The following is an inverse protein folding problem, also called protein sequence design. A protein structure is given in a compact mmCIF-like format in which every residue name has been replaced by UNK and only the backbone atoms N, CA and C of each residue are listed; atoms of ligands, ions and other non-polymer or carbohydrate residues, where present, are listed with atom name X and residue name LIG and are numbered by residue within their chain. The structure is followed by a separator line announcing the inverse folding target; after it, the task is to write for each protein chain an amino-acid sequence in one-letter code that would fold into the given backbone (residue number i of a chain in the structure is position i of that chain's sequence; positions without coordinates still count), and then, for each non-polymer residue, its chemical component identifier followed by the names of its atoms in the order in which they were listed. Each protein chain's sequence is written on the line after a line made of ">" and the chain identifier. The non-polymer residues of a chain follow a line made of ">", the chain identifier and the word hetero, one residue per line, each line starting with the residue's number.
data_IF_302510734776
#
_entry.id   IF_302510734776
#
_cell.length_a   1.000
_cell.length_b   1.000
_cell.length_c   1.000
_cell.angle_alpha   90.00
_cell.angle_beta   90.00
_cell.angle_gamma   90.00
#
_symmetry.space_group_name_H-M   'P 1'
#
loop_
_entity.id
_entity.type
_entity.pdbx_description
1 polymer ?
#
# COMPACT_ATOMS: atom_id res chain seq x y z
N UNK A 1 -40.71 -14.33 -37.38
CA UNK A 1 -41.06 -14.99 -36.09
C UNK A 1 -39.39 -14.88 -35.18
N UNK A 2 -39.30 -14.15 -34.54
CA UNK A 2 -38.28 -13.41 -33.35
C UNK A 2 -37.65 -14.56 -32.62
N UNK A 3 -36.47 -14.01 -32.28
CA UNK A 3 -35.38 -15.10 -31.14
C UNK A 3 -33.89 -14.36 -31.13
N UNK A 4 -33.05 -13.96 -31.46
CA UNK A 4 -32.36 -13.80 -29.86
C UNK A 4 -31.61 -14.98 -29.11
N UNK A 5 -30.37 -14.31 -28.71
CA UNK A 5 -29.38 -14.51 -27.67
C UNK A 5 -28.13 -14.67 -28.24
N UNK A 6 -27.03 -13.28 -28.14
CA UNK A 6 -26.55 -12.78 -27.69
C UNK A 6 -25.38 -13.44 -26.78
N UNK A 7 -24.12 -13.55 -26.53
CA UNK A 7 -23.57 -13.97 -26.37
C UNK A 7 -22.64 -12.67 -25.40
N UNK A 8 -23.62 -13.21 -24.30
CA UNK A 8 -23.08 -11.85 -22.98
C UNK A 8 -21.76 -11.82 -22.46
N UNK A 9 -20.70 -11.30 -22.80
CA UNK A 9 -19.93 -10.69 -22.66
C UNK A 9 -19.78 -11.08 -20.59
N UNK A 10 -18.96 -11.73 -20.08
CA UNK A 10 -18.47 -11.83 -18.80
C UNK A 10 -17.79 -10.36 -18.41
N UNK A 11 -18.29 -9.01 -18.72
CA UNK A 11 -17.85 -8.08 -17.87
C UNK A 11 -18.74 -8.16 -16.61
N UNK A 12 -18.30 -8.20 -15.45
CA UNK A 12 -19.32 -8.29 -14.83
C UNK A 12 -18.35 -9.01 -12.89
N UNK A 13 -17.73 -9.43 -12.96
CA UNK A 13 -17.08 -8.35 -11.29
C UNK A 13 -16.00 -7.28 -11.44
N UNK A 14 -17.18 -6.55 -11.85
CA UNK A 14 -15.82 -5.17 -11.28
C UNK A 14 -16.16 -5.07 -9.86
N UNK A 15 -15.29 -5.34 -8.60
CA UNK A 15 -14.88 -4.57 -7.86
C UNK A 15 -15.60 -3.23 -7.06
N UNK A 16 -16.27 -2.75 -6.08
CA UNK A 16 -16.87 -1.68 -6.06
C UNK A 16 -16.00 -0.53 -6.03
N UNK A 17 -16.54 0.56 -7.14
CA UNK A 17 -15.69 1.33 -7.25
C UNK A 17 -15.52 2.50 -6.42
N UNK A 18 -15.54 2.34 -4.47
CA UNK A 18 -14.59 2.25 -3.81
C UNK A 18 -13.47 1.60 -3.57
N UNK A 19 -13.31 0.47 -4.26
CA UNK A 19 -12.50 -0.44 -4.17
C UNK A 19 -11.03 0.05 -5.10
N UNK A 20 -11.74 0.32 -6.26
CA UNK A 20 -10.23 0.87 -7.28
C UNK A 20 -9.85 2.37 -7.31
N UNK A 21 -10.47 2.81 -6.41
CA UNK A 21 -9.98 4.52 -5.49
C UNK A 21 -8.72 4.51 -5.44
N UNK A 22 -7.42 4.29 -6.31
CA UNK A 22 -6.07 4.66 -5.40
C UNK A 22 -5.87 6.21 -5.12
N UNK A 23 -4.74 6.28 -3.86
CA UNK A 23 -4.44 7.55 -3.40
C UNK A 23 -4.57 8.99 -3.93
N UNK A 24 -4.36 8.84 -5.18
CA UNK A 24 -4.41 9.65 -6.26
C UNK A 24 -5.62 9.99 -7.17
N UNK A 25 -6.44 9.56 -6.44
CA UNK A 25 -8.20 9.46 -7.11
C UNK A 25 -8.97 10.35 -6.61
N UNK A 26 -8.22 11.34 -5.17
CA UNK A 26 -8.71 12.31 -4.41
C UNK A 26 -8.93 13.64 -4.85
N UNK A 27 -7.90 13.95 -6.15
CA UNK A 27 -7.85 15.23 -6.64
C UNK A 27 -8.92 15.04 -8.53
N UNK A 28 -9.82 15.22 -8.81
CA UNK A 28 -11.08 15.81 -9.49
C UNK A 28 -10.46 17.23 -10.05
N UNK A 29 -8.97 17.48 -10.58
CA UNK A 29 -8.33 18.27 -11.11
C UNK A 29 -6.94 18.55 -11.38
N UNK A 30 -6.12 18.65 -12.49
CA UNK A 30 -5.25 18.22 -12.65
C UNK A 30 -4.08 18.79 -11.68
N UNK A 31 -3.72 18.45 -10.80
CA UNK A 31 -2.56 18.96 -10.05
C UNK A 31 -1.52 18.79 -10.44
N UNK A 32 -0.27 19.41 -11.45
CA UNK A 32 0.81 19.06 -11.66
C UNK A 32 1.52 17.96 -10.63
N UNK A 33 1.88 16.95 -11.62
CA UNK A 33 2.79 15.91 -9.97
C UNK A 33 4.07 16.68 -9.45
N UNK A 34 4.49 17.33 -8.98
CA UNK A 34 5.81 18.37 -8.78
C UNK A 34 6.61 17.82 -8.48
N UNK A 35 6.60 16.01 -8.49
CA UNK A 35 7.81 15.09 -8.47
C UNK A 35 7.63 14.46 -9.27
N UNK A 36 7.66 14.50 -10.88
CA UNK A 36 8.08 13.59 -11.72
C UNK A 36 9.19 14.13 -12.50
N UNK A 37 9.80 13.38 -12.66
CA UNK A 37 11.61 13.71 -13.35
C UNK A 37 10.77 13.90 -15.06
N UNK A 38 12.20 13.96 -15.97
CA UNK A 38 12.21 14.21 -17.11
C UNK A 38 11.30 13.08 -18.04
N UNK A 39 11.41 11.80 -17.53
CA UNK A 39 10.65 10.71 -17.51
C UNK A 39 9.96 9.70 -17.29
N UNK A 40 9.10 10.87 -16.36
CA UNK A 40 7.52 10.30 -15.63
C UNK A 40 7.54 9.31 -14.99
N UNK A 41 8.98 9.33 -14.04
CA UNK A 41 9.44 8.79 -12.92
C UNK A 41 9.26 9.75 -11.61
N UNK A 42 8.23 9.09 -10.45
CA UNK A 42 8.11 9.70 -8.97
C UNK A 42 9.62 9.74 -8.31
N UNK A 43 9.99 11.02 -8.08
CA UNK A 43 11.17 11.04 -7.35
C UNK A 43 10.23 11.07 -5.66
N UNK A 44 10.81 10.44 -4.69
CA UNK A 44 10.10 10.54 -3.20
C UNK A 44 11.33 10.86 -2.76
N UNK A 45 12.55 11.26 -3.00
CA UNK A 45 13.82 11.45 -2.30
C UNK A 45 13.83 12.20 -1.05
N UNK A 46 12.59 13.17 -1.07
CA UNK A 46 12.36 14.36 -0.34
C UNK A 46 11.67 13.93 0.59
N UNK A 47 10.98 12.82 0.73
CA UNK A 47 10.13 12.96 1.41
C UNK A 47 10.27 11.33 2.26
N UNK A 48 11.49 9.80 1.76
CA UNK A 48 11.38 9.47 2.28
C UNK A 48 13.18 8.90 2.72
N UNK A 49 13.76 9.68 3.46
CA UNK A 49 14.70 9.98 3.99
C UNK A 49 15.45 8.68 4.62
N UNK A 50 16.29 8.37 4.26
CA UNK A 50 17.23 6.55 4.49
C UNK A 50 17.67 7.23 6.06
N UNK A 51 17.25 5.90 6.17
CA UNK A 51 17.57 5.72 8.11
C UNK A 51 18.96 5.19 8.36
N UNK A 52 19.75 5.16 9.13
CA UNK A 52 21.30 5.45 9.11
C UNK A 52 21.59 3.76 9.54
N UNK A 53 20.33 3.06 9.88
CA UNK A 53 20.71 1.60 9.88
C UNK A 53 19.63 0.56 8.90
N UNK A 54 19.48 1.28 7.72
CA UNK A 54 19.14 0.86 6.44
C UNK A 54 19.70 -0.51 6.20
N UNK A 55 20.66 -1.29 6.84
CA UNK A 55 20.88 -2.21 6.17
C UNK A 55 19.77 -3.37 6.86
N UNK A 56 19.32 -3.37 7.93
CA UNK A 56 18.99 -4.05 8.71
C UNK A 56 17.51 -3.99 8.82
N UNK A 57 16.81 -3.10 8.23
CA UNK A 57 15.16 -3.33 7.75
C UNK A 57 14.82 -3.45 6.70
N UNK A 58 14.20 -4.76 6.36
CA UNK A 58 13.75 -4.98 5.00
C UNK A 58 12.62 -3.93 4.14
N UNK A 59 11.70 -2.88 4.54
CA UNK A 59 11.15 -2.13 4.15
C UNK A 59 11.31 -1.30 3.11
N UNK A 60 10.31 -0.75 1.85
CA UNK A 60 10.54 0.22 1.37
C UNK A 60 9.17 0.44 1.34
N UNK A 61 8.32 1.57 1.99
CA UNK A 61 7.00 2.25 2.07
C UNK A 61 6.29 3.83 1.31
N UNK A 62 6.30 3.67 -0.16
CA UNK A 62 6.00 4.40 -1.38
C UNK A 62 5.04 5.31 -0.32
N UNK A 63 5.08 6.64 -0.54
CA UNK A 63 3.60 7.50 -0.59
C UNK A 63 2.34 6.97 -1.26
N UNK A 64 2.20 6.49 -2.04
CA UNK A 64 1.11 5.66 -3.17
C UNK A 64 0.72 4.46 -2.14
N UNK A 65 1.40 4.24 -1.23
CA UNK A 65 1.27 2.84 -0.32
C UNK A 65 1.76 1.37 -1.14
N UNK A 66 2.35 1.37 -1.98
CA UNK A 66 3.17 0.10 -2.63
C UNK A 66 4.12 0.26 -1.52
N UNK A 67 4.58 -0.96 -0.84
CA UNK A 67 5.22 -1.80 0.33
C UNK A 67 6.44 -2.84 -0.32
N UNK A 68 7.43 -2.19 -0.55
CA UNK A 68 8.38 -3.47 -0.86
C UNK A 68 9.47 -4.47 -0.07
N UNK A 69 8.99 -5.40 0.42
CA UNK A 69 9.67 -6.16 1.16
C UNK A 69 11.22 -7.22 0.15
N UNK A 70 12.22 -6.96 1.42
CA UNK A 70 13.30 -7.80 0.94
C UNK A 70 13.73 -9.50 1.68
N UNK A 71 13.11 -10.37 0.63
CA UNK A 71 13.26 -11.72 0.67
C UNK A 71 14.46 -12.34 1.30
N UNK A 72 15.68 -11.41 1.27
CA UNK A 72 16.57 -11.74 1.75
C UNK A 72 17.37 -11.42 3.05
N UNK A 73 16.26 -10.85 3.67
CA UNK A 73 16.45 -10.21 4.99
C UNK A 73 16.48 -11.14 5.58
N UNK A 74 17.11 -11.35 6.96
CA UNK A 74 17.09 -11.97 8.53
C UNK A 74 15.75 -12.12 9.12
N UNK A 75 15.54 -11.10 9.15
CA UNK A 75 14.26 -9.95 9.68
C UNK A 75 12.86 -10.45 8.49
N UNK A 76 13.09 -11.35 7.05
CA UNK A 76 11.92 -11.54 6.27
C UNK A 76 10.76 -11.82 6.90
N UNK A 77 10.89 -13.30 7.74
CA UNK A 77 9.37 -13.94 7.74
C UNK A 77 8.89 -12.90 9.00
N UNK A 78 9.51 -11.91 10.14
CA UNK A 78 8.31 -11.40 10.51
C UNK A 78 7.90 -10.48 9.68
N UNK A 79 8.60 -9.75 9.02
CA UNK A 79 8.04 -8.92 7.64
C UNK A 79 6.84 -8.67 7.45
N UNK A 80 7.11 -10.07 6.25
CA UNK A 80 6.03 -10.98 5.73
C UNK A 80 4.93 -11.41 6.56
N UNK A 81 5.30 -12.04 7.57
CA UNK A 81 3.67 -12.17 8.52
C UNK A 81 3.15 -11.26 8.91
N UNK A 82 3.44 -9.97 9.03
CA UNK A 82 3.27 -8.68 9.44
C UNK A 82 2.41 -7.95 8.19
N UNK A 83 2.87 -8.18 6.83
CA UNK A 83 2.51 -7.84 5.66
C UNK A 83 1.25 -8.06 5.27
N UNK A 84 0.83 -9.80 5.33
CA UNK A 84 -0.03 -10.60 5.41
C UNK A 84 -1.12 -9.82 6.28
N UNK A 85 -0.91 -9.94 7.11
CA UNK A 85 -1.91 -9.42 8.00
C UNK A 85 -2.61 -7.42 7.91
N UNK A 86 -1.69 -6.76 7.23
CA UNK A 86 -1.95 -5.53 7.01
C UNK A 86 -2.26 -4.54 5.79
N UNK A 87 -1.76 -5.88 4.79
CA UNK A 87 -1.44 -5.26 3.30
C UNK A 87 -2.08 -6.07 2.35
N UNK A 88 -2.21 -6.32 0.98
CA UNK A 88 -2.78 -6.67 -0.29
C UNK A 88 -1.11 -7.08 -0.83
N UNK A 89 -1.02 -8.85 -1.24
CA UNK A 89 0.07 -8.73 -1.82
C UNK A 89 -0.26 -8.84 -3.19
N UNK A 90 0.72 -7.94 -3.98
CA UNK A 90 1.01 -7.68 -5.36
C UNK A 90 1.67 -8.36 -6.51
N UNK A 91 2.82 -8.53 -5.89
CA UNK A 91 3.92 -9.74 -6.56
C UNK A 91 4.67 -10.24 -5.56
N UNK A 92 5.00 -11.60 -5.86
CA UNK A 92 5.95 -12.27 -5.05
C UNK A 92 7.20 -13.12 -5.90
N UNK A 93 7.95 -12.32 -6.19
CA UNK A 93 9.75 -12.85 -7.03
C UNK A 93 10.23 -13.07 -6.07
N UNK A 94 11.34 -13.85 -6.94
CA UNK A 94 12.56 -14.26 -5.81
C UNK A 94 12.96 -13.61 -4.50
N UNK A 95 13.27 -11.95 -5.27
CA UNK A 95 13.89 -11.19 -3.86
C UNK A 95 13.55 -10.09 -3.70
N UNK A 96 12.31 -9.61 -4.14
CA UNK A 96 11.23 -8.44 -3.39
C UNK A 96 9.99 -8.61 -3.93
N UNK A 97 9.67 -8.44 -2.73
CA UNK A 97 7.34 -8.72 -2.99
C UNK A 97 7.43 -7.42 -2.86
N UNK A 98 6.65 -7.60 -3.57
CA UNK A 98 5.23 -5.75 -3.59
C UNK A 98 4.05 -6.10 -3.34
N UNK A 99 3.60 -5.45 -2.05
CA UNK A 99 2.72 -5.43 -1.23
C UNK A 99 1.71 -3.95 -1.46
N UNK A 100 -0.07 -3.82 -1.43
CA UNK A 100 -0.52 -2.69 -1.33
C UNK A 100 -0.81 -2.54 -0.28
N UNK A 101 -0.81 -1.12 0.78
CA UNK A 101 -1.95 -0.68 1.36
C UNK A 101 -3.06 -0.33 0.91
N UNK A 102 -4.02 -1.13 1.60
CA UNK A 102 -5.65 -0.50 0.93
C UNK A 102 -6.31 -0.02 2.07
N UNK A 103 -7.72 0.06 1.58
CA UNK A 103 -8.58 0.68 3.43
C UNK A 103 -9.21 -0.45 3.26
N UNK A 104 -9.38 -1.82 2.47
CA UNK A 104 -9.67 -3.00 2.77
C UNK A 104 -8.98 -3.74 3.67
N UNK A 105 -7.37 -3.75 3.61
CA UNK A 105 -6.33 -4.64 4.25
C UNK A 105 -6.26 -3.96 5.53
N UNK A 106 -6.31 -2.69 5.66
CA UNK A 106 -6.40 -2.07 7.10
C UNK A 106 -7.53 -2.00 7.77
N UNK A 107 -8.71 -2.67 7.03
CA UNK A 107 -10.14 -2.40 7.73
C UNK A 107 -10.24 -4.45 8.44
N UNK A 108 -9.61 -4.92 7.24
CA UNK A 108 -9.85 -6.00 7.98
C UNK A 108 -8.30 -6.29 9.29
N UNK A 109 -7.50 -5.79 9.13
CA UNK A 109 -6.23 -5.96 9.68
C UNK A 109 -7.07 -5.10 11.81
N UNK A 110 -7.55 -4.23 11.61
CA UNK A 110 -8.31 -3.76 12.54
C UNK A 110 -9.57 -4.52 13.12
N UNK A 111 -9.53 -5.26 12.67
CA UNK A 111 -11.19 -6.36 12.80
C UNK A 111 -10.38 -7.43 13.24
N UNK A 112 -9.39 -7.88 12.93
CA UNK A 112 -8.86 -8.95 14.05
C UNK A 112 -7.65 -8.30 15.05
N UNK A 113 -8.09 -7.11 15.56
CA UNK A 113 -7.29 -6.36 16.68
C UNK A 113 -6.20 -5.87 16.87
N UNK A 114 -5.59 -5.44 15.73
CA UNK A 114 -4.62 -4.45 15.54
C UNK A 114 -4.93 -3.29 15.92
N UNK A 115 -3.81 -2.55 16.44
CA UNK A 115 -4.05 -1.28 17.04
C UNK A 115 -3.26 -0.41 15.72
N UNK A 116 -4.09 0.44 15.05
CA UNK A 116 -3.53 1.56 14.10
C UNK A 116 -2.14 2.57 14.76
N UNK A 117 -2.07 2.67 16.13
CA UNK A 117 -0.45 3.23 16.67
C UNK A 117 0.48 2.06 16.27
N UNK A 118 -0.08 0.89 16.81
CA UNK A 118 1.22 -0.25 16.52
C UNK A 118 1.69 -0.56 15.18
N UNK A 119 0.43 -0.47 14.02
CA UNK A 119 0.76 -0.56 12.59
C UNK A 119 1.72 0.48 12.37
N UNK A 120 1.68 1.69 12.47
CA UNK A 120 2.82 2.54 12.44
C UNK A 120 3.96 2.24 13.11
N UNK A 121 4.32 1.53 14.52
CA UNK A 121 5.37 1.58 14.77
C UNK A 121 6.00 0.61 14.40
N UNK A 122 5.26 -0.34 14.16
CA UNK A 122 6.00 -1.61 13.35
C UNK A 122 6.35 -1.40 11.88
N UNK A 123 5.31 -0.82 10.88
CA UNK A 123 6.11 -0.54 10.07
C UNK A 123 7.40 0.68 10.21
N UNK A 124 7.13 1.93 10.66
CA UNK A 124 8.76 2.28 10.68
C UNK A 124 9.54 1.75 11.37
N UNK A 125 9.54 0.45 12.35
CA UNK A 125 10.64 -0.25 12.69
C UNK A 125 11.48 -1.07 11.52
N UNK A 126 10.35 -1.73 10.65
CA UNK A 126 10.69 -2.36 9.71
C UNK A 126 11.20 -1.51 8.30
N UNK A 127 10.80 -0.34 8.15
CA UNK A 127 11.15 0.35 7.21
C UNK A 127 12.25 1.64 6.76
N UNK A 128 13.52 0.53 6.14
CA UNK A 128 14.27 1.64 5.78
C UNK A 128 14.51 3.21 5.70
N UNK A 129 13.42 3.75 5.24
CA UNK A 129 12.95 5.03 4.74
C UNK A 129 12.55 5.42 5.86
N UNK A 130 12.43 6.77 6.14
CA UNK A 130 11.54 7.51 7.08
C UNK A 130 10.09 6.92 6.28
N UNK A 131 9.32 6.67 7.19
CA UNK A 131 7.37 6.68 6.84
C UNK A 131 6.83 7.87 5.92
N UNK A 132 6.80 8.08 5.29
CA UNK A 132 5.45 9.10 4.96
C UNK A 132 4.31 9.58 5.38
N UNK A 133 4.28 10.71 5.59
CA UNK A 133 3.63 11.31 6.37
C UNK A 133 1.63 11.52 6.27
N UNK A 134 1.79 10.78 5.02
CA UNK A 134 0.72 10.61 4.06
C UNK A 134 0.09 9.51 4.68
N UNK A 135 0.94 8.54 4.56
CA UNK A 135 1.09 6.69 4.75
C UNK A 135 0.47 6.81 6.94
N UNK A 136 1.36 7.61 7.15
CA UNK A 136 0.39 7.64 8.70
C UNK A 136 -1.07 8.05 8.89
N UNK A 137 -1.01 8.96 8.45
CA UNK A 137 -2.55 9.62 8.10
C UNK A 137 -3.62 8.80 7.61
N UNK A 138 -3.49 8.13 6.37
CA UNK A 138 -4.21 7.05 5.83
C UNK A 138 -4.37 6.02 7.14
N UNK A 139 -3.53 5.64 7.60
CA UNK A 139 -3.78 4.59 8.80
C UNK A 139 -4.42 5.18 10.07
N UNK A 140 -4.00 6.01 10.59
CA UNK A 140 -4.85 6.61 11.52
C UNK A 140 -6.31 7.33 10.91
N UNK A 141 -6.54 7.60 9.94
CA UNK A 141 -7.82 8.34 9.31
C UNK A 141 -8.80 7.40 9.42
N UNK A 142 -8.52 5.42 9.37
CA UNK A 142 -9.04 5.00 9.67
C UNK A 142 -9.55 4.27 10.88
N UNK A 143 -8.67 4.93 11.89
CA UNK A 143 -9.53 4.66 13.22
C UNK A 143 -10.70 5.00 13.62
N UNK A 144 -10.84 6.42 12.93
CA UNK A 144 -12.45 6.94 13.49
C UNK A 144 -13.20 6.74 13.02
N UNK A 145 -13.33 5.47 12.07
CA UNK A 145 -14.77 5.46 11.46
C UNK A 145 -15.36 4.12 12.09
N UNK A 146 -14.65 3.62 12.99
CA UNK A 146 -15.29 2.45 14.48
C UNK A 146 -15.36 2.86 15.78
N UNK A 147 -15.43 3.92 16.04
CA UNK A 147 -15.96 4.79 17.19
C UNK A 147 -17.27 5.38 17.02
#
# INVERSE_FOLDING_TARGET
>A
MASITAEKSLSGLAAPKAASRRLDDASGGGVAIENEDEFGAHDYRNEMQLKKDHSSRPLWVAPDGHIFLESFSPVYKHASDFLIAIAEPICRPEFIHEYQLTAYSLYAAVSIGLQTGDIIKYLDRLCKTSLPEGIKKFIEVKKNFFE
#
